data_IF_657279036360
#
_entry.id   IF_657279036360
#
_cell.length_a   1.000
_cell.length_b   1.000
_cell.length_c   1.000
_cell.angle_alpha   90.00
_cell.angle_beta   90.00
_cell.angle_gamma   90.00
#
_symmetry.space_group_name_H-M   'P 1'
#
loop_
_entity.id
_entity.type
_entity.pdbx_description
1 polymer ?
#
# COMPACT_ATOMS: atom_id res chain seq x y z
N UNK A 1 3.37 -24.64 12.93
CA UNK A 1 3.73 -23.48 13.73
C UNK A 1 5.25 -23.91 14.21
N UNK A 2 6.02 -23.33 13.49
CA UNK A 2 7.23 -23.40 14.01
C UNK A 2 7.62 -22.11 15.26
N UNK A 3 8.68 -22.69 16.48
CA UNK A 3 8.92 -21.40 16.79
C UNK A 3 9.49 -20.17 16.67
N UNK A 4 10.17 -19.86 15.62
CA UNK A 4 9.97 -18.56 14.96
C UNK A 4 9.05 -17.79 14.45
N UNK A 5 7.52 -18.23 14.46
CA UNK A 5 6.53 -17.84 14.58
C UNK A 5 6.00 -16.88 15.55
N UNK A 6 6.32 -16.92 16.37
CA UNK A 6 6.43 -16.65 17.89
C UNK A 6 7.35 -15.95 19.06
N UNK A 7 8.45 -15.58 18.04
CA UNK A 7 9.35 -14.64 18.80
C UNK A 7 9.21 -12.57 18.53
N UNK A 8 8.44 -12.61 17.62
CA UNK A 8 7.64 -11.35 17.70
C UNK A 8 6.36 -10.77 18.76
N UNK A 9 7.03 -9.48 19.20
CA UNK A 9 5.23 -9.98 19.82
C UNK A 9 3.73 -9.46 20.01
N UNK A 10 3.76 -9.63 18.72
CA UNK A 10 2.55 -10.54 17.92
C UNK A 10 2.91 -11.82 16.96
N UNK A 11 1.95 -12.40 17.21
CA UNK A 11 2.18 -13.61 16.64
C UNK A 11 2.10 -13.72 14.83
N UNK A 12 2.84 -14.32 14.41
CA UNK A 12 3.07 -14.09 12.77
C UNK A 12 1.59 -14.07 11.95
N UNK A 13 0.78 -15.01 12.23
CA UNK A 13 -0.33 -15.42 12.29
C UNK A 13 -1.87 -14.93 12.43
N UNK A 14 -2.07 -13.75 13.89
CA UNK A 14 -2.50 -12.89 13.75
C UNK A 14 -2.50 -11.48 13.12
N UNK A 15 -1.15 -11.24 12.66
CA UNK A 15 -0.54 -9.92 11.56
C UNK A 15 -1.13 -10.55 10.35
N UNK A 16 -0.89 -11.40 9.83
CA UNK A 16 -1.50 -12.14 8.89
C UNK A 16 -3.36 -11.81 8.26
N UNK A 17 -3.92 -12.53 9.55
CA UNK A 17 -5.09 -12.42 9.75
C UNK A 17 -5.87 -11.17 9.78
N UNK A 18 -5.38 -10.17 10.82
CA UNK A 18 -5.68 -8.78 10.38
C UNK A 18 -5.41 -8.03 9.70
N UNK A 19 -4.60 -8.00 8.71
CA UNK A 19 -3.96 -7.51 7.81
C UNK A 19 -5.06 -7.78 6.89
N UNK A 20 -5.18 -9.19 6.70
CA UNK A 20 -5.84 -10.11 5.52
C UNK A 20 -7.40 -9.60 5.80
N UNK A 21 -8.11 -9.39 7.25
CA UNK A 21 -9.14 -8.52 7.47
C UNK A 21 -9.68 -7.42 7.05
N UNK A 22 -8.33 -6.42 6.68
CA UNK A 22 -8.19 -5.15 6.01
C UNK A 22 -8.59 -5.04 4.65
N UNK A 23 -7.61 -5.84 3.83
CA UNK A 23 -7.63 -6.41 2.72
C UNK A 23 -9.33 -6.71 1.78
N UNK A 24 -9.56 -7.73 2.91
CA UNK A 24 -11.14 -8.19 2.45
C UNK A 24 -12.20 -7.15 2.71
N UNK A 25 -12.07 -6.46 4.11
CA UNK A 25 -12.93 -4.87 3.67
C UNK A 25 -12.92 -3.96 2.65
N UNK A 26 -11.63 -3.57 2.29
CA UNK A 26 -11.28 -2.89 0.99
C UNK A 26 -11.79 -3.13 -0.27
N UNK A 27 -11.19 -4.54 -0.80
CA UNK A 27 -12.08 -5.29 -1.68
C UNK A 27 -13.62 -5.62 -1.53
N UNK A 28 -14.46 -5.41 -0.64
CA UNK A 28 -15.56 -5.41 -0.71
C UNK A 28 -16.21 -4.00 -0.77
N UNK A 29 -15.25 -2.77 -0.06
CA UNK A 29 -15.81 -1.35 -0.22
C UNK A 29 -15.46 -1.57 -1.76
N UNK A 30 -14.60 -1.68 -2.65
CA UNK A 30 -14.50 -1.50 -4.28
C UNK A 30 -16.14 -2.16 -4.81
N UNK A 31 -16.21 -3.40 -4.85
CA UNK A 31 -16.80 -4.24 -5.28
C UNK A 31 -18.43 -3.25 -4.54
N UNK A 32 -18.66 -3.18 -3.59
CA UNK A 32 -19.93 -2.66 -3.67
C UNK A 32 -20.19 -1.64 -4.09
N UNK A 33 -19.18 -0.52 -4.57
CA UNK A 33 -19.10 0.55 -5.17
C UNK A 33 -19.58 0.43 -6.95
N UNK A 34 -18.64 -1.01 -7.09
CA UNK A 34 -18.89 -1.03 -8.81
C UNK A 34 -20.34 -1.56 -8.47
N UNK A 35 -21.28 -2.19 -7.71
CA UNK A 35 -22.58 -2.67 -7.43
C UNK A 35 -23.38 -1.74 -7.83
N UNK A 36 -23.36 -0.62 -6.92
CA UNK A 36 -24.12 0.53 -6.71
C UNK A 36 -24.22 1.49 -8.08
N UNK A 37 -22.81 1.60 -8.90
CA UNK A 37 -22.86 2.12 -10.07
C UNK A 37 -23.44 1.12 -11.10
N UNK A 38 -23.36 -0.16 -11.30
CA UNK A 38 -24.09 -0.55 -12.14
C UNK A 38 -25.25 -0.66 -12.26
N UNK A 39 -25.81 -1.38 -10.70
CA UNK A 39 -27.08 -1.54 -10.52
C UNK A 39 -27.85 0.11 -10.58
N UNK A 40 -27.76 0.32 -10.04
CA UNK A 40 -28.46 1.97 -9.48
C UNK A 40 -28.26 3.00 -10.36
N UNK A 41 -26.82 3.41 -10.77
CA UNK A 41 -27.11 4.83 -11.84
C UNK A 41 -26.74 4.64 -13.25
N UNK A 42 -26.46 2.92 -13.61
CA UNK A 42 -26.28 2.66 -15.41
C UNK A 42 -25.19 4.07 -15.99
N UNK A 43 -24.40 3.80 -15.17
CA UNK A 43 -23.75 4.66 -15.96
C UNK A 43 -22.46 3.99 -16.65
N UNK A 44 -21.97 4.62 -17.69
CA UNK A 44 -20.64 4.51 -18.70
C UNK A 44 -19.30 4.45 -17.43
N UNK A 45 -18.37 3.38 -17.75
CA UNK A 45 -17.18 3.26 -16.97
C UNK A 45 -16.68 4.72 -17.05
N UNK A 46 -16.06 5.44 -16.28
CA UNK A 46 -15.40 6.51 -15.94
C UNK A 46 -14.35 6.71 -15.91
N UNK A 47 -13.16 7.25 -16.24
CA UNK A 47 -11.57 7.19 -16.00
C UNK A 47 -11.46 6.94 -14.35
N UNK A 48 -12.34 7.28 -12.90
CA UNK A 48 -12.33 7.87 -11.84
C UNK A 48 -12.56 5.83 -11.64
N UNK A 49 -13.20 4.89 -12.26
CA UNK A 49 -13.05 3.20 -12.36
C UNK A 49 -11.65 3.17 -12.47
N UNK A 50 -11.29 3.38 -13.59
CA UNK A 50 -10.30 3.21 -13.79
C UNK A 50 -9.22 3.06 -12.56
N UNK A 51 -9.09 4.61 -12.56
CA UNK A 51 -7.86 4.74 -11.11
C UNK A 51 -8.25 3.78 -9.80
N UNK A 52 -9.51 3.54 -9.53
CA UNK A 52 -10.36 2.92 -8.36
C UNK A 52 -9.63 1.51 -8.47
N UNK A 53 -10.33 0.62 -9.59
CA UNK A 53 -9.22 -0.19 -10.25
C UNK A 53 -7.56 -0.33 -10.01
N UNK A 54 -7.42 0.18 -10.67
CA UNK A 54 -5.66 0.53 -10.82
C UNK A 54 -5.35 0.73 -8.94
N UNK A 55 -5.81 1.16 -8.28
CA UNK A 55 -5.27 1.25 -6.58
C UNK A 55 -5.70 -0.20 -5.74
N UNK A 56 -6.56 -0.72 -6.19
CA UNK A 56 -7.13 -2.03 -5.43
C UNK A 56 -6.38 -3.09 -6.16
N UNK A 57 -5.37 -2.78 -7.73
CA UNK A 57 -4.31 -4.04 -7.84
C UNK A 57 -2.98 -3.38 -7.63
N UNK A 58 -2.85 -2.16 -6.75
CA UNK A 58 -1.96 -1.88 -6.29
C UNK A 58 -1.51 -2.42 -4.69
N UNK A 59 -2.87 -2.10 -4.28
CA UNK A 59 -3.04 -2.70 -2.82
C UNK A 59 -2.93 -4.23 -2.79
N UNK A 60 -3.20 -4.79 -3.63
CA UNK A 60 -3.46 -6.46 -3.67
C UNK A 60 -1.71 -6.97 -3.77
N UNK A 61 -1.26 -6.34 -4.82
CA UNK A 61 0.13 -6.41 -5.16
C UNK A 61 1.44 -5.80 -4.07
N UNK A 62 0.62 -5.23 -3.49
CA UNK A 62 1.66 -4.38 -2.29
C UNK A 62 1.46 -5.87 -1.11
N UNK A 63 -0.04 -6.11 -0.87
CA UNK A 63 -0.24 -7.20 0.26
C UNK A 63 0.49 -8.66 -0.34
N UNK A 64 0.22 -9.06 -1.42
CA UNK A 64 0.97 -10.21 -1.79
C UNK A 64 2.57 -10.42 -1.48
N UNK A 65 3.20 -9.12 -1.84
CA UNK A 65 4.76 -8.92 -1.76
C UNK A 65 5.38 -9.02 -0.18
N UNK A 66 4.26 -8.02 0.01
CA UNK A 66 4.25 -7.94 2.12
C UNK A 66 3.68 -9.94 2.94
N UNK A 67 3.07 -10.69 2.64
CA UNK A 67 2.73 -11.95 3.03
C UNK A 67 4.22 -12.84 2.53
N UNK A 68 4.50 -12.35 1.23
CA UNK A 68 5.15 -13.61 0.98
C UNK A 68 6.67 -13.33 1.01
N UNK A 69 7.45 -12.17 0.97
CA UNK A 69 8.79 -11.85 1.47
C UNK A 69 9.16 -11.31 2.35
N UNK A 70 8.33 -10.13 2.62
CA UNK A 70 8.52 -9.46 4.08
C UNK A 70 8.25 -10.06 5.40
N UNK A 71 7.23 -10.60 5.31
CA UNK A 71 6.82 -11.28 6.77
C UNK A 71 7.58 -12.44 6.99
N UNK A 72 8.06 -13.12 6.27
CA UNK A 72 9.03 -14.43 6.20
C UNK A 72 10.54 -13.78 6.93
N UNK A 73 10.89 -12.85 6.78
CA UNK A 73 12.25 -12.66 6.33
C UNK A 73 12.38 -11.55 7.88
N UNK A 74 11.07 -10.91 8.18
CA UNK A 74 10.71 -10.19 9.11
C UNK A 74 10.92 -11.25 10.64
N UNK A 75 10.23 -11.80 11.16
CA UNK A 75 10.17 -13.05 11.66
C UNK A 75 11.80 -14.09 11.63
N UNK A 76 12.36 -14.27 10.99
CA UNK A 76 13.39 -14.56 10.72
C UNK A 76 14.46 -14.15 11.50
N UNK A 77 14.44 -12.88 11.05
CA UNK A 77 16.19 -11.89 11.53
C UNK A 77 15.11 -11.42 12.81
N UNK A 78 14.26 -11.49 13.50
CA UNK A 78 12.89 -11.25 15.04
C UNK A 78 13.84 -12.77 15.85
N UNK A 79 13.92 -13.85 15.13
CA UNK A 79 14.51 -15.33 15.73
C UNK A 79 15.73 -15.26 15.91
N UNK A 80 16.41 -14.37 15.21
CA UNK A 80 17.98 -14.85 15.40
C UNK A 80 18.17 -13.68 15.84
N UNK A 81 17.95 -12.34 16.18
CA UNK A 81 17.86 -11.23 17.30
C UNK A 81 17.49 -12.20 18.58
N UNK A 82 16.25 -13.11 18.98
CA UNK A 82 16.03 -13.65 20.29
C UNK A 82 17.05 -15.32 20.65
N UNK A 83 17.85 -15.14 19.88
CA UNK A 83 18.74 -16.35 20.32
C UNK A 83 18.70 -17.31 19.85
N UNK A 84 17.39 -17.75 19.03
CA UNK A 84 17.12 -18.78 18.18
C UNK A 84 18.34 -19.28 17.02
N UNK A 85 18.32 -20.51 17.40
CA UNK A 85 19.88 -20.95 16.30
C UNK A 85 18.86 -21.60 14.94
N UNK A 86 18.62 -20.21 14.17
CA UNK A 86 18.24 -20.56 12.95
C UNK A 86 19.39 -20.14 11.92
N UNK A 87 19.54 -20.99 11.54
CA UNK A 87 20.63 -21.25 9.70
C UNK A 87 20.43 -20.74 9.05
N UNK A 88 21.16 -19.07 9.28
CA UNK A 88 20.80 -18.05 8.34
C UNK A 88 22.13 -17.99 7.68
N UNK A 89 22.36 -18.57 6.37
CA UNK A 89 23.35 -18.19 5.72
C UNK A 89 24.20 -17.08 5.25
N UNK A 90 23.81 -16.12 4.85
CA UNK A 90 24.01 -14.34 5.26
C UNK A 90 22.62 -13.87 5.84
N UNK A 91 23.27 -13.28 7.21
CA UNK A 91 22.28 -12.14 8.01
C UNK A 91 22.20 -11.12 7.21
N UNK A 92 23.50 -10.45 6.32
CA UNK A 92 23.59 -9.19 5.49
C UNK A 92 22.76 -9.32 4.40
N UNK A 93 22.75 -10.32 3.42
CA UNK A 93 22.39 -10.19 2.41
C UNK A 93 20.43 -10.24 2.95
N UNK A 94 20.20 -11.32 3.76
CA UNK A 94 18.84 -11.32 4.32
C UNK A 94 17.99 -9.71 4.20
N UNK A 95 18.80 -9.03 5.52
CA UNK A 95 18.41 -7.60 5.86
C UNK A 95 18.75 -6.83 4.52
N UNK A 96 19.37 -6.56 3.41
CA UNK A 96 19.23 -6.30 2.44
C UNK A 96 18.12 -6.48 1.62
N UNK A 97 17.96 -7.76 1.67
CA UNK A 97 16.47 -8.27 0.42
C UNK A 97 15.38 -7.80 1.36
N UNK A 98 15.18 -8.00 2.35
CA UNK A 98 13.94 -7.69 3.40
C UNK A 98 14.15 -5.99 3.08
N UNK A 99 14.80 -5.06 3.33
CA UNK A 99 15.03 -3.63 3.09
C UNK A 99 14.06 -2.79 1.32
N UNK A 100 14.62 -4.17 0.59
CA UNK A 100 14.17 -3.80 -0.60
C UNK A 100 13.12 -3.89 -1.01
N UNK A 101 12.41 -5.30 -0.46
CA UNK A 101 10.98 -5.65 -0.59
C UNK A 101 10.01 -5.22 0.11
N UNK A 102 10.44 -4.34 1.78
CA UNK A 102 9.97 -3.89 2.15
C UNK A 102 9.51 -2.00 1.92
N UNK A 103 11.11 -1.21 1.38
CA UNK A 103 10.40 -0.53 0.42
C UNK A 103 9.53 -0.46 -0.59
N UNK A 104 9.55 -1.56 -1.71
CA UNK A 104 9.06 -1.65 -2.87
C UNK A 104 7.34 -1.78 -2.57
N UNK A 105 7.35 -2.50 -1.51
CA UNK A 105 5.60 -2.35 -0.90
C UNK A 105 4.86 -1.50 -0.29
N UNK A 106 5.96 -0.88 0.54
CA UNK A 106 5.62 0.70 0.94
C UNK A 106 5.63 1.58 -0.29
N UNK A 107 6.46 1.60 -1.59
CA UNK A 107 6.07 2.39 -2.24
C UNK A 107 4.39 1.96 -2.93
N UNK A 108 4.63 0.22 -3.29
CA UNK A 108 3.02 -0.15 -3.85
C UNK A 108 1.93 0.60 -2.93
N UNK A 109 2.12 0.76 -1.28
CA UNK A 109 0.72 0.70 -0.43
C UNK A 109 0.53 2.29 -1.05
N UNK A 110 2.12 3.01 -1.28
CA UNK A 110 1.64 4.74 -0.96
C UNK A 110 1.05 5.01 -2.43
N UNK A 111 1.50 4.09 -3.43
CA UNK A 111 0.72 4.58 -4.91
C UNK A 111 -0.49 4.40 -4.98
N UNK A 112 -0.93 3.23 -4.18
CA UNK A 112 -2.10 2.78 -4.28
C UNK A 112 -3.22 3.74 -3.85
N UNK A 113 -3.00 4.06 -2.23
CA UNK A 113 -3.81 5.24 -1.53
C UNK A 113 -3.67 6.83 -2.16
N UNK A 114 -2.56 7.22 -2.98
CA UNK A 114 -2.50 8.03 -4.06
C UNK A 114 -3.25 8.24 -5.06
N UNK A 115 -3.27 7.00 -5.91
CA UNK A 115 -4.49 6.69 -6.70
C UNK A 115 -5.83 6.71 -6.08
N UNK A 116 -6.52 6.51 -4.79
CA UNK A 116 -7.46 6.32 -4.99
C UNK A 116 -8.13 8.07 -4.22
N UNK A 117 -7.08 8.41 -3.60
CA UNK A 117 -7.35 10.57 -3.56
C UNK A 117 -7.63 10.90 -4.94
N UNK A 118 -7.25 10.63 -6.00
CA UNK A 118 -7.07 11.16 -7.25
C UNK A 118 -8.12 10.48 -7.97
N UNK A 119 -8.88 9.84 -7.70
CA UNK A 119 -10.08 8.99 -8.31
C UNK A 119 -10.99 10.19 -7.34
N UNK A 120 -11.53 10.24 -5.88
CA UNK A 120 -11.76 11.33 -5.05
C UNK A 120 -11.82 13.05 -6.14
N UNK A 121 -10.95 12.70 -6.09
CA UNK A 121 -11.06 14.41 -6.88
C UNK A 121 -11.19 14.58 -8.03
N UNK A 122 -10.98 13.37 -8.97
CA UNK A 122 -12.03 13.70 -10.25
C UNK A 122 -13.15 14.06 -9.78
N UNK A 123 -13.93 12.60 -9.38
CA UNK A 123 -15.40 12.96 -8.65
C UNK A 123 -15.75 14.24 -8.28
N UNK A 124 -15.06 15.29 -7.95
CA UNK A 124 -15.72 16.38 -6.78
C UNK A 124 -15.31 17.34 -7.92
N UNK A 125 -14.34 16.89 -8.97
CA UNK A 125 -13.81 18.05 -10.40
C UNK A 125 -15.11 18.08 -11.41
N UNK A 126 -16.29 16.69 -11.45
CA UNK A 126 -17.24 16.96 -12.00
C UNK A 126 -18.28 17.16 -11.04
N UNK A 127 -18.72 17.39 -9.89
CA UNK A 127 -19.70 18.07 -9.19
C UNK A 127 -19.93 19.59 -8.83
N UNK A 128 -18.32 20.00 -9.30
CA UNK A 128 -17.70 21.24 -8.93
C UNK A 128 -17.41 22.26 -10.23
N UNK A 129 -17.89 21.72 -11.45
CA UNK A 129 -17.32 22.22 -13.04
C UNK A 129 -18.47 23.81 -13.24
N UNK A 130 -19.81 23.60 -12.17
CA UNK A 130 -20.23 25.14 -12.81
C UNK A 130 -19.57 25.92 -11.54
N UNK A 131 -19.16 25.70 -10.98
CA UNK A 131 -18.40 26.84 -9.57
C UNK A 131 -17.00 27.63 -9.46
N UNK A 132 -16.76 28.46 -10.52
CA UNK A 132 -15.24 28.44 -10.54
C UNK A 132 -14.58 29.36 -9.55
N UNK A 133 -14.97 29.87 -8.29
CA UNK A 133 -14.35 29.86 -7.48
C UNK A 133 -14.33 28.70 -6.64
N UNK A 134 -14.90 27.52 -6.81
CA UNK A 134 -14.43 26.96 -5.89
C UNK A 134 -13.70 25.48 -6.86
N UNK A 135 -13.44 25.80 -8.50
CA UNK A 135 -12.15 25.31 -9.38
C UNK A 135 -10.86 25.94 -8.77
N UNK A 136 -10.80 26.58 -8.51
CA UNK A 136 -9.53 27.33 -8.10
C UNK A 136 -9.49 26.77 -6.32
N UNK A 137 -10.15 26.21 -5.50
CA UNK A 137 -9.36 25.40 -4.55
C UNK A 137 -9.23 23.67 -4.95
N UNK A 138 -10.12 23.44 -6.35
CA UNK A 138 -9.96 21.92 -6.54
C UNK A 138 -7.94 21.88 -6.83
N UNK A 139 -7.89 23.14 -7.92
CA UNK A 139 -6.32 23.01 -8.33
C UNK A 139 -5.47 23.01 -7.29
N UNK A 140 -5.59 23.57 -5.66
CA UNK A 140 -5.22 24.19 -4.70
C UNK A 140 -4.72 22.23 -4.28
N UNK A 141 -5.82 21.94 -3.86
CA UNK A 141 -6.07 20.60 -3.20
C UNK A 141 -5.67 19.30 -4.09
N UNK A 142 -5.34 19.66 -5.97
CA UNK A 142 -4.66 18.71 -6.69
C UNK A 142 -2.76 19.29 -6.13
N UNK A 143 -2.74 19.85 -6.17
CA UNK A 143 -1.12 20.46 -6.39
C UNK A 143 -0.74 19.64 -4.71
N UNK A 144 -1.20 20.29 -3.58
CA UNK A 144 -0.98 19.85 -2.34
C UNK A 144 -1.12 17.89 -2.56
N UNK A 145 -2.08 17.27 -2.90
CA UNK A 145 -2.09 15.90 -3.42
C UNK A 145 -0.93 15.59 -3.94
N UNK A 146 -0.54 15.88 -4.91
CA UNK A 146 0.69 15.77 -6.01
C UNK A 146 2.20 15.87 -5.29
N UNK A 147 1.98 17.03 -4.67
CA UNK A 147 3.33 17.46 -3.14
C UNK A 147 3.23 16.38 -2.38
N UNK A 148 2.48 16.14 -2.06
CA UNK A 148 2.62 15.11 -0.49
C UNK A 148 3.04 13.60 -1.68
N UNK A 149 2.47 13.12 -2.78
CA UNK A 149 2.62 12.22 -3.51
C UNK A 149 4.37 12.57 -3.74
N UNK A 150 4.79 13.08 -4.16
CA UNK A 150 6.10 12.92 -4.59
C UNK A 150 6.90 13.30 -3.52
N UNK A 151 6.65 13.77 -2.17
CA UNK A 151 7.29 13.80 -0.79
C UNK A 151 7.83 12.76 -0.78
N UNK A 152 6.15 11.33 -0.15
CA UNK A 152 6.23 10.50 -0.09
C UNK A 152 7.08 9.44 -0.95
N UNK A 153 7.26 9.39 -1.70
CA UNK A 153 8.24 8.51 -2.78
C UNK A 153 9.77 8.65 -2.43
N UNK A 154 9.79 10.73 -2.48
CA UNK A 154 11.49 10.90 -2.03
C UNK A 154 11.95 10.31 -0.73
N UNK A 155 10.83 10.22 -0.09
CA UNK A 155 11.51 9.81 1.37
C UNK A 155 11.94 8.42 1.16
N UNK A 156 10.94 7.43 0.52
CA UNK A 156 11.26 6.08 0.19
C UNK A 156 12.24 5.52 -0.59
N UNK A 157 12.46 6.55 -1.40
CA UNK A 157 13.62 6.67 -2.38
C UNK A 157 15.64 6.84 -1.31
N UNK A 158 14.94 8.13 -0.76
CA UNK A 158 16.12 8.43 0.28
C UNK A 158 16.67 7.07 1.03
N UNK A 159 15.69 6.86 1.77
CA UNK A 159 15.86 5.24 2.77
C UNK A 159 16.07 5.01 1.93
N UNK A 160 16.05 4.04 0.70
CA UNK A 160 16.57 3.14 -0.08
C UNK A 160 18.16 3.46 -0.30
N UNK A 161 18.61 4.78 -0.56
CA UNK A 161 19.78 5.17 -1.46
C UNK A 161 20.80 5.47 -0.25
N UNK A 162 20.09 5.16 1.16
CA UNK A 162 21.12 5.20 2.10
C UNK A 162 21.38 3.91 2.20
N UNK A 163 20.40 2.75 2.47
CA UNK A 163 21.29 1.50 2.23
C UNK A 163 21.53 0.79 1.39
N UNK A 164 22.00 1.77 0.19
CA UNK A 164 22.41 1.06 -0.80
C UNK A 164 24.05 1.87 -0.68
N UNK A 165 24.29 2.53 -0.38
CA UNK A 165 25.92 2.99 -0.27
C UNK A 165 26.12 2.77 1.37
N UNK A 166 27.04 1.82 1.00
CA UNK A 166 27.32 1.29 2.91
C UNK A 166 28.79 2.45 2.98
#
# INVERSE_FOLDING_TARGET
>A
MRPEDRVGRIHQDAFVITTGCGLALAVLGVVVRFIIRFRVQKQRLEIDDVLIILALCLLIASSLVMYREVVVRMYKLSALQGGLAVEIPNLMAMSYQYHKFYTICLMLGWASFNAIKFGFLLIFKKMIDRLPTWMIYWWVVVVYTAGVMGYGFATRYASYSYFNNP
#
